data_IF_218901578876
#
_entry.id   IF_218901578876
#
_cell.length_a   1.000
_cell.length_b   1.000
_cell.length_c   1.000
_cell.angle_alpha   90.00
_cell.angle_beta   90.00
_cell.angle_gamma   90.00
#
_symmetry.space_group_name_H-M   'P 1'
#
loop_
_entity.id
_entity.type
_entity.pdbx_description
1 polymer ?
#
# COMPACT_ATOMS: atom_id res chain seq x y z
N UNK A 1 -13.01 -55.36 -12.49
CA UNK A 1 -13.49 -54.24 -11.25
C UNK A 1 -11.63 -53.87 -11.61
N UNK A 2 -11.41 -52.38 -12.09
CA UNK A 2 -10.49 -51.35 -12.07
C UNK A 2 -11.10 -50.22 -11.45
N UNK A 3 -10.38 -49.89 -10.23
CA UNK A 3 -10.36 -48.69 -9.17
C UNK A 3 -9.54 -47.42 -10.06
N UNK A 4 -10.49 -46.59 -10.70
CA UNK A 4 -9.38 -45.64 -11.55
C UNK A 4 -9.38 -44.58 -9.85
N UNK A 5 -8.43 -44.29 -9.71
CA UNK A 5 -7.65 -43.46 -8.65
C UNK A 5 -7.56 -41.96 -9.25
N UNK A 6 -9.19 -40.78 -9.20
CA UNK A 6 -8.58 -39.81 -9.08
C UNK A 6 -7.77 -38.72 -8.68
N UNK A 7 -6.47 -38.44 -9.12
CA UNK A 7 -5.70 -37.43 -8.35
C UNK A 7 -6.07 -36.42 -9.11
N UNK A 8 -7.32 -35.29 -8.70
CA UNK A 8 -7.47 -34.16 -9.28
C UNK A 8 -6.14 -33.28 -8.13
N UNK A 9 -5.16 -33.16 -8.84
CA UNK A 9 -4.03 -32.31 -7.77
C UNK A 9 -4.66 -31.22 -8.71
N UNK A 10 -5.16 -29.87 -7.71
CA UNK A 10 -5.09 -29.26 -7.69
C UNK A 10 -3.86 -28.25 -7.42
N UNK A 11 -3.30 -27.98 -8.82
CA UNK A 11 -2.62 -26.84 -9.04
C UNK A 11 -2.83 -25.54 -8.76
N UNK A 12 -2.71 -25.05 -7.95
CA UNK A 12 -3.19 -23.58 -7.54
C UNK A 12 -2.66 -23.13 -8.34
N UNK A 13 -2.24 -22.63 -9.68
CA UNK A 13 -1.60 -21.15 -10.12
C UNK A 13 -1.76 -20.00 -10.03
N UNK A 14 -0.70 -19.42 -8.38
CA UNK A 14 -0.95 -18.36 -7.92
C UNK A 14 -0.04 -17.36 -8.57
N UNK A 15 -0.63 -17.52 -10.27
CA UNK A 15 -0.23 -16.11 -10.99
C UNK A 15 -0.86 -15.20 -10.75
N UNK A 16 -0.63 -13.67 -10.37
CA UNK A 16 -1.36 -12.78 -10.54
C UNK A 16 -2.05 -12.53 -11.50
N UNK A 17 -3.30 -12.98 -11.52
CA UNK A 17 -4.53 -12.83 -12.40
C UNK A 17 -4.50 -10.84 -12.47
N UNK A 18 -3.56 -10.48 -13.13
CA UNK A 18 -3.65 -8.69 -13.20
C UNK A 18 -5.16 -8.91 -14.66
N UNK A 19 -5.83 -8.09 -13.51
CA UNK A 19 -7.16 -7.53 -14.35
C UNK A 19 -7.83 -7.31 -15.52
N UNK A 20 -7.60 -8.35 -16.47
CA UNK A 20 -8.34 -9.22 -17.69
C UNK A 20 -9.59 -10.07 -17.10
N UNK A 21 -10.25 -9.35 -16.84
CA UNK A 21 -12.00 -9.99 -16.43
C UNK A 21 -11.75 -11.37 -17.50
N UNK A 22 -12.21 -12.76 -16.29
CA UNK A 22 -12.31 -14.03 -16.51
C UNK A 22 -12.98 -14.35 -17.87
N UNK A 23 -12.84 -15.31 -19.28
CA UNK A 23 -13.30 -15.11 -20.30
C UNK A 23 -14.35 -16.55 -19.65
N UNK A 24 -15.91 -16.58 -19.26
CA UNK A 24 -16.22 -18.00 -19.47
C UNK A 24 -17.43 -18.45 -20.04
N UNK A 25 -17.55 -19.31 -20.45
CA UNK A 25 -18.47 -19.95 -21.63
C UNK A 25 -19.87 -19.81 -20.84
N UNK A 26 -20.71 -19.33 -21.08
CA UNK A 26 -22.20 -18.96 -21.22
C UNK A 26 -23.08 -20.15 -20.84
N UNK A 27 -22.37 -21.70 -21.65
CA UNK A 27 -23.20 -22.49 -21.33
C UNK A 27 -22.18 -23.47 -20.47
N UNK A 28 -21.23 -23.79 -20.18
CA UNK A 28 -20.79 -24.81 -19.06
C UNK A 28 -19.71 -24.19 -17.98
N UNK A 29 -19.74 -22.70 -18.14
CA UNK A 29 -18.65 -21.44 -17.29
C UNK A 29 -17.49 -21.97 -17.34
N UNK A 30 -16.80 -22.70 -18.13
CA UNK A 30 -15.34 -22.90 -18.52
C UNK A 30 -15.02 -21.59 -18.92
N UNK A 31 -13.48 -21.63 -17.86
CA UNK A 31 -12.67 -20.74 -18.07
C UNK A 31 -12.01 -20.65 -19.38
N UNK A 32 -12.31 -19.84 -20.19
CA UNK A 32 -11.33 -19.26 -21.38
C UNK A 32 -10.66 -18.34 -21.89
N UNK A 33 -10.36 -17.57 -20.76
CA UNK A 33 -9.09 -17.30 -20.66
C UNK A 33 -7.95 -17.62 -20.66
N UNK A 34 -6.86 -17.48 -21.83
CA UNK A 34 -5.71 -17.44 -22.63
C UNK A 34 -5.76 -18.55 -23.69
N UNK A 35 -7.35 -19.00 -24.26
CA UNK A 35 -7.45 -19.62 -25.21
C UNK A 35 -7.28 -19.33 -26.88
N UNK A 36 -6.48 -20.17 -27.53
CA UNK A 36 -6.27 -19.63 -29.08
C UNK A 36 -7.61 -19.29 -29.41
N UNK A 37 -7.82 -18.14 -30.91
CA UNK A 37 -9.14 -17.87 -31.31
C UNK A 37 -9.71 -18.52 -32.23
N UNK A 38 -9.67 -19.94 -31.44
CA UNK A 38 -10.44 -20.91 -32.41
C UNK A 38 -12.03 -21.04 -32.05
N UNK A 39 -12.36 -20.05 -30.92
CA UNK A 39 -14.35 -19.55 -30.95
C UNK A 39 -15.23 -20.66 -30.29
N UNK A 40 -14.05 -22.02 -30.10
CA UNK A 40 -15.11 -23.00 -29.74
C UNK A 40 -14.77 -23.47 -28.04
N UNK A 41 -15.82 -23.73 -26.89
CA UNK A 41 -15.44 -24.00 -26.18
C UNK A 41 -14.79 -25.75 -26.03
N UNK A 42 -14.12 -25.97 -25.46
CA UNK A 42 -13.71 -27.64 -25.67
C UNK A 42 -13.79 -28.29 -24.83
N UNK A 43 -15.11 -27.87 -23.24
CA UNK A 43 -16.06 -29.08 -22.34
C UNK A 43 -17.24 -29.19 -23.08
N UNK A 44 -17.87 -28.23 -23.85
CA UNK A 44 -19.16 -28.25 -24.59
C UNK A 44 -19.48 -28.42 -26.00
N UNK A 45 -18.32 -27.64 -26.90
CA UNK A 45 -18.01 -28.18 -28.44
C UNK A 45 -18.90 -26.69 -29.00
N UNK A 46 -19.04 -25.97 -28.35
CA UNK A 46 -20.13 -25.12 -28.86
C UNK A 46 -18.95 -23.78 -28.57
N UNK A 47 -19.77 -23.15 -29.97
CA UNK A 47 -19.14 -21.61 -30.53
C UNK A 47 -19.11 -20.34 -29.63
N UNK A 48 -18.36 -19.27 -28.95
CA UNK A 48 -18.27 -18.09 -28.28
C UNK A 48 -17.79 -16.71 -29.40
N UNK A 49 -18.07 -15.91 -28.86
CA UNK A 49 -18.05 -14.93 -30.07
C UNK A 49 -17.11 -14.29 -28.76
N UNK A 50 -15.80 -13.79 -28.96
CA UNK A 50 -15.18 -13.01 -27.83
C UNK A 50 -15.55 -11.52 -28.10
N UNK A 51 -16.33 -10.56 -28.99
CA UNK A 51 -16.71 -9.56 -29.53
C UNK A 51 -18.37 -9.49 -28.37
N UNK A 52 -18.77 -10.56 -28.11
CA UNK A 52 -20.13 -10.62 -27.70
C UNK A 52 -19.75 -10.63 -25.96
N UNK A 53 -18.59 -11.60 -25.79
CA UNK A 53 -18.30 -11.78 -24.23
C UNK A 53 -17.84 -10.52 -23.85
N UNK A 54 -18.95 -9.45 -23.30
CA UNK A 54 -18.74 -8.28 -22.18
C UNK A 54 -18.05 -8.82 -21.27
N UNK A 55 -16.86 -8.11 -20.83
CA UNK A 55 -15.96 -8.76 -19.59
C UNK A 55 -17.51 -8.30 -18.52
N UNK A 56 -17.48 -9.43 -17.68
CA UNK A 56 -18.70 -9.14 -16.81
C UNK A 56 -17.89 -9.11 -15.46
N UNK A 57 -17.71 -7.89 -15.47
CA UNK A 57 -16.89 -7.06 -14.32
C UNK A 57 -17.95 -7.20 -13.62
N UNK A 58 -19.34 -7.15 -13.41
CA UNK A 58 -20.14 -7.25 -12.73
C UNK A 58 -20.87 -8.14 -11.93
N UNK A 59 -20.58 -9.51 -12.92
CA UNK A 59 -20.92 -10.80 -11.90
C UNK A 59 -20.03 -11.00 -10.75
N UNK A 60 -18.76 -10.99 -10.39
CA UNK A 60 -18.04 -10.99 -9.68
C UNK A 60 -18.43 -10.24 -7.88
N UNK A 61 -19.32 -8.79 -8.27
CA UNK A 61 -20.03 -7.95 -7.66
C UNK A 61 -20.99 -8.93 -6.74
N UNK A 62 -21.51 -9.75 -7.59
CA UNK A 62 -22.96 -10.59 -6.92
C UNK A 62 -22.72 -11.70 -6.16
N UNK A 63 -21.42 -12.48 -6.48
CA UNK A 63 -20.74 -13.55 -5.99
C UNK A 63 -20.17 -13.38 -4.64
N UNK A 64 -20.09 -12.20 -4.13
CA UNK A 64 -19.49 -11.44 -3.13
C UNK A 64 -17.84 -11.77 -3.08
N UNK A 65 -17.23 -12.06 -4.04
CA UNK A 65 -15.81 -12.04 -4.10
C UNK A 65 -15.73 -10.61 -3.92
N UNK A 66 -16.09 -9.63 -3.95
CA UNK A 66 -15.62 -8.17 -3.83
C UNK A 66 -14.55 -7.64 -2.81
N UNK A 67 -13.83 -6.82 -3.20
CA UNK A 67 -12.37 -6.90 -2.20
C UNK A 67 -13.00 -7.03 -0.84
N UNK A 68 -12.32 -7.68 0.21
CA UNK A 68 -12.90 -8.15 1.71
C UNK A 68 -13.18 -6.14 2.17
N UNK A 69 -14.08 -6.13 2.82
CA UNK A 69 -14.17 -4.67 3.46
C UNK A 69 -12.90 -4.96 4.44
N UNK A 70 -11.74 -3.66 4.26
CA UNK A 70 -11.15 -3.59 5.25
C UNK A 70 -11.49 -3.67 6.47
N UNK A 71 -10.86 -4.30 7.40
CA UNK A 71 -10.70 -4.60 8.77
C UNK A 71 -11.38 -2.95 9.46
N UNK A 72 -12.38 -2.79 10.90
CA UNK A 72 -12.71 -1.76 11.23
C UNK A 72 -11.52 -0.97 11.74
N UNK A 73 -10.20 -1.52 11.87
CA UNK A 73 -9.02 -0.72 12.71
C UNK A 73 -8.45 -0.03 11.36
N UNK A 74 -8.59 -0.65 10.14
CA UNK A 74 -8.15 -0.11 8.91
C UNK A 74 -9.13 1.17 8.32
N UNK A 75 -10.40 1.02 8.51
CA UNK A 75 -11.26 2.22 8.23
C UNK A 75 -10.94 3.28 9.37
N UNK A 76 -11.16 3.02 10.52
CA UNK A 76 -10.66 4.14 11.78
C UNK A 76 -9.34 4.69 11.46
N UNK A 77 -7.87 4.03 10.94
CA UNK A 77 -7.05 4.49 10.36
C UNK A 77 -7.37 5.41 9.46
N UNK A 78 -7.52 5.09 8.51
CA UNK A 78 -7.75 5.43 6.92
C UNK A 78 -8.89 7.04 7.48
N UNK A 79 -9.26 7.21 8.23
CA UNK A 79 -10.38 8.42 8.77
C UNK A 79 -9.64 9.41 9.35
N UNK A 80 -8.93 8.68 10.68
CA UNK A 80 -8.19 9.34 11.76
C UNK A 80 -6.98 9.43 11.61
N UNK A 81 -6.32 8.94 11.08
CA UNK A 81 -4.73 9.17 10.82
C UNK A 81 -4.14 10.05 10.77
N UNK A 82 -4.63 10.72 10.16
CA UNK A 82 -4.09 12.33 9.98
C UNK A 82 -4.68 13.10 10.91
N UNK A 83 -5.23 13.35 12.15
CA UNK A 83 -6.14 13.99 12.92
C UNK A 83 -4.57 13.28 14.14
N UNK A 84 -4.77 12.05 14.24
CA UNK A 84 -3.62 11.61 15.13
C UNK A 84 -2.56 12.11 14.69
N UNK A 85 -1.73 12.04 13.90
CA UNK A 85 -0.42 12.32 13.43
C UNK A 85 0.09 14.05 13.61
N UNK A 86 -1.39 14.48 13.46
CA UNK A 86 -1.10 16.09 13.47
C UNK A 86 -1.37 16.72 15.05
N UNK A 87 -1.97 15.62 15.99
CA UNK A 87 -2.20 16.25 17.10
C UNK A 87 -0.47 15.54 17.87
N UNK A 88 0.14 14.39 17.49
CA UNK A 88 1.32 14.05 17.80
C UNK A 88 2.03 15.34 17.18
N UNK A 89 2.07 15.57 15.87
CA UNK A 89 3.16 16.78 15.89
C UNK A 89 2.95 17.54 16.48
N UNK A 90 1.53 18.03 17.39
CA UNK A 90 1.87 19.65 17.80
C UNK A 90 2.56 19.10 19.69
N UNK A 91 1.88 17.86 19.81
CA UNK A 91 1.78 17.65 21.11
C UNK A 91 3.23 17.48 21.86
N UNK A 92 4.05 16.88 20.66
CA UNK A 92 5.32 16.84 20.71
C UNK A 92 6.57 17.96 21.42
N UNK A 93 6.27 19.06 20.26
CA UNK A 93 6.87 20.10 20.94
C UNK A 93 6.57 20.95 22.36
N UNK A 94 5.16 20.78 22.38
CA UNK A 94 4.61 21.58 23.75
C UNK A 94 5.43 20.84 24.67
N UNK A 95 5.57 19.31 24.64
CA UNK A 95 5.72 18.79 25.67
C UNK A 95 7.48 19.03 25.41
N UNK A 96 7.98 19.16 24.79
CA UNK A 96 9.35 19.68 25.21
C UNK A 96 9.97 20.92 25.69
N UNK A 97 8.59 21.67 25.18
CA UNK A 97 9.03 22.82 25.81
C UNK A 97 8.70 23.37 27.12
N UNK A 98 7.67 22.64 27.56
CA UNK A 98 7.35 22.18 29.09
C UNK A 98 8.70 21.76 29.85
N UNK A 99 8.95 20.79 29.24
CA UNK A 99 10.63 19.99 29.67
C UNK A 99 11.64 20.59 29.95
N UNK A 100 12.08 21.81 28.30
CA UNK A 100 13.39 22.53 28.81
C UNK A 100 12.89 23.90 29.72
N UNK A 101 11.65 24.38 29.89
CA UNK A 101 11.21 25.41 30.65
C UNK A 101 11.41 25.06 32.38
N UNK A 102 10.89 23.83 32.52
CA UNK A 102 11.42 22.93 33.62
C UNK A 102 12.30 22.70 34.34
N UNK A 103 13.53 22.30 33.34
CA UNK A 103 14.75 21.61 33.79
C UNK A 103 16.00 23.22 33.18
N UNK A 104 16.37 23.90 34.23
CA UNK A 104 17.18 24.75 33.65
C UNK A 104 18.72 23.73 33.39
N UNK A 105 19.21 22.87 34.01
CA UNK A 105 20.09 22.11 33.76
C UNK A 105 20.00 21.47 31.85
N UNK A 106 19.25 21.32 31.53
CA UNK A 106 19.18 21.29 30.04
C UNK A 106 19.81 22.05 29.14
N UNK A 107 19.22 23.54 29.62
CA UNK A 107 19.04 24.38 29.09
C UNK A 107 20.53 24.54 28.10
N UNK A 108 22.15 24.36 29.14
CA UNK A 108 23.46 24.46 28.65
C UNK A 108 23.28 23.18 26.99
N UNK A 109 23.33 22.22 27.24
CA UNK A 109 22.85 21.33 25.94
C UNK A 109 21.92 21.76 24.73
N UNK A 110 21.30 22.75 25.16
CA UNK A 110 20.15 23.11 23.68
C UNK A 110 20.63 24.20 23.40
N UNK A 111 21.40 24.83 23.98
CA UNK A 111 21.76 26.52 23.14
C UNK A 111 22.99 26.55 22.22
N UNK A 112 23.14 25.59 21.46
CA UNK A 112 23.52 25.45 20.05
C UNK A 112 23.14 25.61 19.08
N UNK A 113 23.41 25.98 18.27
CA UNK A 113 22.94 26.09 17.01
C UNK A 113 22.66 23.88 16.34
N UNK A 114 23.14 23.51 16.98
CA UNK A 114 22.61 21.87 17.10
C UNK A 114 21.60 21.51 17.77
N UNK A 115 21.12 22.16 18.49
CA UNK A 115 19.63 21.82 19.92
C UNK A 115 18.66 22.04 18.87
N UNK A 116 18.90 23.04 18.18
CA UNK A 116 17.81 24.01 17.01
C UNK A 116 17.57 23.14 15.75
N UNK A 117 18.76 22.57 15.06
CA UNK A 117 18.48 22.09 13.71
C UNK A 117 17.32 20.60 14.15
N UNK A 118 18.47 19.66 15.01
CA UNK A 118 17.23 18.81 16.04
C UNK A 118 15.84 18.64 16.53
N UNK A 119 15.96 19.70 16.96
CA UNK A 119 14.48 20.07 16.92
C UNK A 119 13.76 20.75 15.57
N UNK A 120 14.11 21.04 14.83
CA UNK A 120 13.53 21.44 13.72
C UNK A 120 13.43 20.40 12.57
N UNK A 121 14.53 19.31 12.61
CA UNK A 121 14.84 18.48 11.59
C UNK A 121 13.71 17.37 12.11
N UNK A 122 13.51 17.13 13.11
CA UNK A 122 13.09 15.95 13.48
C UNK A 122 11.37 15.98 13.53
N UNK A 123 10.51 16.69 13.53
CA UNK A 123 9.27 17.00 12.85
C UNK A 123 9.12 17.41 11.86
N UNK A 124 10.05 18.14 10.90
CA UNK A 124 10.02 18.50 9.46
C UNK A 124 10.28 16.72 8.84
N UNK A 125 11.18 15.99 9.40
CA UNK A 125 10.95 14.62 8.52
C UNK A 125 9.88 13.89 8.70
N UNK A 126 9.21 13.81 10.06
CA UNK A 126 8.14 13.12 10.22
C UNK A 126 6.70 13.60 9.88
N UNK A 127 6.70 14.42 9.72
CA UNK A 127 5.64 15.26 8.78
C UNK A 127 5.69 14.89 7.33
N UNK A 128 6.63 15.34 6.38
CA UNK A 128 7.27 14.91 5.38
C UNK A 128 7.17 13.40 4.78
N UNK A 129 7.17 12.57 5.99
CA UNK A 129 7.29 10.98 5.89
C UNK A 129 5.47 10.25 5.97
N UNK A 130 4.89 10.97 6.62
CA UNK A 130 3.52 10.98 6.60
C UNK A 130 2.68 11.70 6.02
N UNK A 131 2.93 12.95 4.82
CA UNK A 131 2.74 13.15 3.82
C UNK A 131 3.07 12.43 2.85
N UNK A 132 4.14 11.71 2.73
CA UNK A 132 4.95 11.20 1.78
C UNK A 132 3.76 9.34 2.02
N UNK A 133 3.58 9.11 3.12
CA UNK A 133 2.32 7.91 2.99
C UNK A 133 1.49 8.30 2.44
N UNK A 134 0.80 9.18 2.72
CA UNK A 134 -0.40 9.70 2.18
C UNK A 134 -0.94 9.74 0.80
N UNK A 135 0.30 10.37 0.25
CA UNK A 135 0.54 10.38 -1.02
C UNK A 135 0.65 9.23 -2.05
N UNK A 136 1.52 8.40 -1.37
CA UNK A 136 2.15 6.36 -1.67
C UNK A 136 0.85 5.75 -1.86
N UNK A 137 -0.94 6.11 -1.76
CA UNK A 137 -1.97 5.62 -1.92
C UNK A 137 -2.19 5.63 -3.22
N UNK A 138 -0.92 6.61 -4.25
CA UNK A 138 -2.17 7.18 -5.22
C UNK A 138 -1.07 7.03 -6.84
N UNK A 139 0.67 6.52 -6.63
CA UNK A 139 1.19 6.44 -7.88
C UNK A 139 2.23 5.77 -6.81
N UNK A 140 2.63 4.55 -7.87
CA UNK A 140 4.47 3.82 -7.81
C UNK A 140 5.20 4.76 -7.95
N UNK A 141 5.32 6.03 -8.58
CA UNK A 141 6.19 6.80 -9.33
C UNK A 141 6.47 7.86 -7.62
N UNK A 142 5.54 7.83 -7.19
CA UNK A 142 5.77 8.82 -6.03
C UNK A 142 6.64 8.30 -4.98
N UNK A 143 5.90 6.58 -4.64
CA UNK A 143 6.82 6.01 -3.99
C UNK A 143 8.45 6.12 -4.14
N UNK A 144 8.98 6.60 -5.03
CA UNK A 144 10.94 6.57 -5.58
C UNK A 144 10.97 7.95 -5.53
N UNK A 145 10.41 8.76 -5.45
CA UNK A 145 10.61 10.06 -5.05
C UNK A 145 10.92 10.18 -3.70
N UNK A 146 9.99 9.76 -3.01
CA UNK A 146 10.15 9.61 -1.13
C UNK A 146 10.70 8.92 -0.52
N UNK A 147 11.56 7.52 -1.48
CA UNK A 147 12.85 6.83 -1.39
C UNK A 147 14.21 7.99 -1.53
N UNK A 148 13.98 8.69 -2.11
CA UNK A 148 15.31 9.24 -2.71
C UNK A 148 15.46 10.73 -1.64
N UNK A 149 13.97 11.21 -1.45
CA UNK A 149 14.07 12.27 -0.51
C UNK A 149 14.50 11.84 1.07
N UNK A 150 14.04 10.47 1.52
CA UNK A 150 14.19 10.30 2.42
C UNK A 150 16.18 10.03 2.85
N UNK A 151 16.33 9.40 1.82
CA UNK A 151 18.36 8.99 1.92
C UNK A 151 18.62 10.57 2.07
N UNK A 152 18.18 11.45 1.34
CA UNK A 152 18.69 12.72 1.02
C UNK A 152 18.88 13.30 2.19
N UNK A 153 17.46 13.35 3.37
CA UNK A 153 17.70 13.76 4.69
C UNK A 153 18.48 13.03 5.66
N UNK A 154 18.76 11.43 5.59
CA UNK A 154 19.35 11.06 6.14
C UNK A 154 20.64 11.19 6.23
N UNK A 155 21.52 11.41 5.08
CA UNK A 155 22.65 12.11 4.53
C UNK A 155 22.79 13.45 5.70
N UNK A 156 22.12 14.80 5.01
CA UNK A 156 21.85 15.74 5.23
C UNK A 156 21.97 15.88 7.29
N UNK A 157 21.50 14.78 8.10
CA UNK A 157 21.85 14.54 9.15
C UNK A 157 23.12 13.82 9.49
N UNK A 158 23.78 12.81 8.48
CA UNK A 158 24.87 12.43 9.22
C UNK A 158 26.30 13.13 9.27
N UNK A 159 25.97 14.38 7.80
CA UNK A 159 26.49 15.58 7.34
C UNK A 159 26.71 16.50 9.13
N UNK A 160 25.90 17.12 8.98
CA UNK A 160 25.50 17.84 10.65
C UNK A 160 26.27 17.16 11.38
N UNK A 161 26.14 15.59 12.05
CA UNK A 161 26.81 14.74 13.08
C UNK A 161 28.26 14.81 12.54
N UNK A 162 29.12 14.62 11.57
CA UNK A 162 30.17 14.97 11.54
C UNK A 162 30.67 15.96 11.39
N UNK A 163 30.03 16.97 10.89
CA UNK A 163 30.32 18.55 11.73
C UNK A 163 30.82 18.93 12.38
N UNK A 164 30.03 18.41 13.42
CA UNK A 164 29.79 19.01 14.86
C UNK A 164 30.98 17.84 16.09
N UNK A 165 32.09 16.95 14.92
CA UNK A 165 32.63 16.19 16.16
C UNK A 165 34.50 16.20 15.76
#
# INVERSE_FOLDING_TARGET
MSRVRSHLALSTPRGAIQGNGALLCEHCQYNLTGLPEQHVCPECGKAFNKAALRVVETYFADLGYGPRPAPPLMRWIARHGQSVCLALALAFPAVMIGLILTEPSMSRLWTGWAGVTVFLAIPATFSFLMLAGVLSRRSEEIRRWLIVAAICATMTLVGCWVAIR
#
